data_IF_273738961886
#
_entry.id   IF_273738961886
#
_cell.length_a   1.000
_cell.length_b   1.000
_cell.length_c   1.000
_cell.angle_alpha   90.00
_cell.angle_beta   90.00
_cell.angle_gamma   90.00
#
_symmetry.space_group_name_H-M   'P 1'
#
loop_
_entity.id
_entity.type
_entity.pdbx_description
1 polymer ?
#
# COMPACT_ATOMS: atom_id res chain seq x y z
N UNK A 1 8.91 -11.51 14.38
CA UNK A 1 9.74 -12.53 13.50
C UNK A 1 8.73 -12.41 11.83
N UNK A 2 9.11 -12.37 11.34
CA UNK A 2 8.59 -12.13 10.00
C UNK A 2 8.34 -13.69 9.30
N UNK A 3 6.90 -13.63 8.56
CA UNK A 3 5.90 -14.75 7.90
C UNK A 3 6.55 -15.02 6.37
N UNK A 4 7.34 -14.05 5.93
CA UNK A 4 7.66 -14.64 4.50
C UNK A 4 8.80 -13.51 4.03
N UNK A 5 9.59 -13.82 3.38
CA UNK A 5 11.11 -13.16 2.64
C UNK A 5 11.47 -13.76 1.46
N UNK A 6 11.40 -12.53 0.98
CA UNK A 6 11.24 -12.75 -0.79
C UNK A 6 12.83 -11.81 -1.28
N UNK A 7 12.91 -12.00 -2.61
CA UNK A 7 13.99 -10.82 -2.95
C UNK A 7 13.48 -10.32 -4.43
N UNK A 8 13.68 -9.29 -4.71
CA UNK A 8 13.84 -8.37 -6.10
C UNK A 8 14.64 -7.53 -6.78
N UNK A 9 15.24 -7.80 -8.02
CA UNK A 9 15.69 -6.48 -8.36
C UNK A 9 15.60 -5.39 -8.85
N UNK A 10 15.87 -4.25 -8.39
CA UNK A 10 15.66 -2.78 -8.40
C UNK A 10 16.75 -1.73 -8.85
N UNK A 11 16.88 -1.20 -9.92
CA UNK A 11 18.39 0.15 -9.96
C UNK A 11 19.27 -1.17 -10.19
N UNK A 12 19.70 -2.88 -10.92
CA UNK A 12 20.50 -3.02 -11.08
C UNK A 12 20.68 -3.73 -9.45
N UNK A 13 20.34 -3.57 -8.53
CA UNK A 13 20.76 -4.23 -7.29
C UNK A 13 19.60 -5.13 -6.64
N UNK A 14 20.04 -5.66 -5.84
CA UNK A 14 19.01 -7.49 -5.00
C UNK A 14 18.08 -6.40 -3.58
N UNK A 15 17.19 -6.07 -3.40
CA UNK A 15 16.24 -5.98 -2.24
C UNK A 15 16.04 -6.97 -2.09
N UNK A 16 16.05 -7.32 -0.87
CA UNK A 16 15.08 -8.39 0.01
C UNK A 16 14.17 -7.95 0.75
N UNK A 17 13.16 -8.41 1.18
CA UNK A 17 11.85 -7.92 1.40
C UNK A 17 11.45 -8.86 2.40
N UNK A 18 11.00 -8.74 3.63
CA UNK A 18 10.54 -9.34 4.32
C UNK A 18 8.84 -9.06 4.49
N UNK A 19 7.74 -9.63 5.26
CA UNK A 19 6.76 -9.25 5.43
C UNK A 19 6.51 -9.81 6.73
N UNK A 20 5.67 -8.96 7.64
CA UNK A 20 4.96 -9.39 9.06
C UNK A 20 3.33 -9.17 9.04
N UNK A 21 3.13 -10.01 9.13
CA UNK A 21 1.47 -9.74 9.36
C UNK A 21 1.45 -8.94 10.42
N UNK A 22 0.44 -7.99 10.69
CA UNK A 22 -0.53 -7.39 11.47
C UNK A 22 -2.08 -7.36 11.60
N UNK A 23 -2.23 -7.95 13.06
CA UNK A 23 -4.02 -8.05 12.49
C UNK A 23 -4.88 -7.10 13.47
N UNK A 24 -4.07 -6.50 14.36
CA UNK A 24 -4.49 -5.87 15.39
C UNK A 24 -3.83 -4.01 15.76
N UNK A 25 -4.30 -2.92 15.91
CA UNK A 25 -3.72 -1.59 15.84
C UNK A 25 -3.17 -1.82 17.15
N UNK A 26 -3.41 -3.04 17.92
CA UNK A 26 -2.55 -2.07 19.31
C UNK A 26 -1.15 -2.99 19.65
N UNK A 27 -0.91 -3.36 18.45
CA UNK A 27 0.40 -4.30 18.32
C UNK A 27 1.21 -3.86 16.87
N UNK A 28 1.20 -2.83 16.57
CA UNK A 28 1.02 -2.06 15.65
C UNK A 28 2.72 -1.77 16.31
N UNK A 29 4.01 -1.87 15.71
CA UNK A 29 5.40 -1.98 16.32
C UNK A 29 5.63 -0.40 16.32
N UNK A 30 6.76 0.19 16.64
CA UNK A 30 7.25 1.51 16.87
C UNK A 30 8.37 1.50 16.20
N UNK A 31 8.10 1.70 14.80
CA UNK A 31 9.30 1.50 13.11
C UNK A 31 9.11 3.02 12.56
N UNK A 32 10.14 3.73 12.05
CA UNK A 32 10.30 4.49 11.19
C UNK A 32 9.29 4.26 10.30
N UNK A 33 8.48 4.37 9.72
CA UNK A 33 7.44 3.92 8.87
C UNK A 33 7.73 5.10 7.65
N UNK A 34 8.25 4.67 6.68
CA UNK A 34 8.41 5.52 5.62
C UNK A 34 7.70 5.52 4.27
N UNK A 35 6.48 4.46 4.55
CA UNK A 35 5.67 4.55 3.34
C UNK A 35 4.46 3.59 3.68
N UNK A 36 2.92 4.70 3.53
CA UNK A 36 1.64 3.61 3.85
C UNK A 36 1.23 3.21 2.32
N UNK A 37 0.95 2.43 2.59
CA UNK A 37 -0.51 1.95 1.51
C UNK A 37 -1.41 0.98 1.54
N UNK A 38 -2.02 0.97 1.18
CA UNK A 38 -3.40 0.45 1.26
C UNK A 38 -4.33 -0.84 0.02
N UNK A 39 -4.82 -1.45 0.48
CA UNK A 39 -5.69 -2.43 -0.24
C UNK A 39 -7.23 -1.78 0.45
N UNK A 40 -7.60 -1.06 -0.47
CA UNK A 40 -8.64 0.28 -0.45
C UNK A 40 -10.00 -1.20 -0.73
N UNK A 41 -11.37 -0.72 -0.03
CA UNK A 41 -12.56 -1.25 -0.31
C UNK A 41 -13.88 -0.49 -0.81
N UNK A 42 -13.57 0.19 -1.98
CA UNK A 42 -14.95 1.11 -2.67
C UNK A 42 -15.92 0.01 -3.06
N UNK A 43 -17.27 0.04 -2.27
CA UNK A 43 -18.09 -1.02 -2.47
C UNK A 43 -18.03 -2.72 -2.96
N UNK A 44 -16.88 -3.55 -2.59
CA UNK A 44 -16.23 -4.14 -2.67
C UNK A 44 -15.68 -4.24 -4.32
N UNK A 45 -15.06 -3.40 -4.51
CA UNK A 45 -13.86 -2.98 -5.91
C UNK A 45 -12.64 -2.80 -4.94
N UNK A 46 -11.47 -2.91 -5.47
CA UNK A 46 -10.31 -2.07 -5.14
C UNK A 46 -9.68 -1.05 -6.41
N UNK A 47 -9.62 0.15 -5.42
CA UNK A 47 -8.83 0.89 -6.25
C UNK A 47 -7.26 0.55 -6.58
N UNK A 48 -6.76 0.76 -7.60
CA UNK A 48 -5.26 0.47 -8.38
C UNK A 48 -4.95 2.19 -9.07
N UNK A 49 -3.93 2.21 -8.98
CA UNK A 49 -3.07 3.43 -9.32
C UNK A 49 -2.33 3.69 -10.27
N UNK A 50 -2.25 4.07 -11.74
CA UNK A 50 -1.43 4.25 -12.66
C UNK A 50 -0.22 5.21 -12.38
N UNK A 51 0.89 4.80 -12.16
CA UNK A 51 1.82 5.48 -12.23
C UNK A 51 2.69 6.33 -13.10
N UNK A 52 2.81 6.85 -14.05
CA UNK A 52 3.34 7.33 -15.49
C UNK A 52 4.60 7.30 -15.05
N UNK A 53 5.49 7.31 -14.53
CA UNK A 53 7.11 7.43 -14.17
C UNK A 53 7.18 5.77 -14.47
N UNK A 54 6.93 5.32 -13.17
CA UNK A 54 6.84 3.42 -13.14
C UNK A 54 6.08 2.94 -14.34
N UNK A 55 5.45 3.50 -15.38
CA UNK A 55 4.88 2.86 -16.21
C UNK A 55 4.11 1.56 -15.49
N UNK A 56 3.38 1.61 -14.67
CA UNK A 56 2.69 0.51 -13.90
C UNK A 56 1.56 0.85 -12.65
N UNK A 57 0.39 -0.12 -12.83
CA UNK A 57 -0.21 -0.11 -11.42
C UNK A 57 0.51 -0.59 -9.84
N UNK A 58 -0.17 0.46 -9.07
CA UNK A 58 0.30 -0.06 -7.73
C UNK A 58 -1.04 0.42 -7.13
N UNK A 59 -0.43 -0.06 -5.57
CA UNK A 59 -1.80 0.06 -4.84
C UNK A 59 -1.61 2.02 -4.48
N UNK A 60 -2.63 2.44 -3.94
CA UNK A 60 -2.87 3.91 -3.56
C UNK A 60 -1.80 4.17 -2.03
N UNK A 61 -0.54 5.38 -2.11
CA UNK A 61 -0.48 5.51 -0.85
C UNK A 61 0.62 6.28 -1.16
N UNK A 62 1.37 6.45 -0.42
CA UNK A 62 2.95 7.56 -0.43
C UNK A 62 3.95 6.93 0.68
N UNK A 63 4.60 8.11 0.82
CA UNK A 63 5.38 8.23 1.74
C UNK A 63 5.27 9.39 2.63
N UNK A 64 5.30 8.82 4.26
CA UNK A 64 4.90 9.41 5.32
C UNK A 64 5.27 10.73 5.36
N UNK A 65 4.68 11.94 5.50
CA UNK A 65 5.22 13.35 5.56
C UNK A 65 5.63 13.75 7.11
N UNK A 66 6.60 14.29 7.32
CA UNK A 66 7.24 14.83 9.16
C UNK A 66 6.15 15.10 10.12
N UNK A 67 6.06 14.20 10.84
CA UNK A 67 4.99 13.51 11.95
C UNK A 67 4.05 13.19 11.45
N UNK A 68 3.22 12.90 10.56
CA UNK A 68 2.35 12.37 10.55
C UNK A 68 2.13 11.04 10.86
N UNK A 69 0.87 10.72 11.25
CA UNK A 69 0.90 8.97 11.40
C UNK A 69 0.08 8.16 10.31
N UNK A 70 -0.02 6.85 10.17
CA UNK A 70 -0.10 6.04 9.46
C UNK A 70 -1.57 6.73 8.86
N UNK A 71 -2.36 6.68 9.77
CA UNK A 71 -3.93 7.06 9.57
C UNK A 71 -4.08 8.48 8.74
N UNK A 72 -2.85 9.60 9.35
CA UNK A 72 -2.38 11.10 8.27
C UNK A 72 -2.59 10.26 6.75
N UNK A 73 -1.25 10.19 6.96
CA UNK A 73 -0.43 9.77 5.30
C UNK A 73 -1.78 8.97 4.58
N UNK A 74 -2.50 7.81 4.91
CA UNK A 74 -3.03 7.12 4.12
C UNK A 74 -4.60 7.50 3.58
N UNK A 75 -4.97 8.43 4.44
CA UNK A 75 -6.35 9.49 4.46
C UNK A 75 -5.92 10.61 3.67
N UNK A 76 -4.88 11.37 3.46
CA UNK A 76 -4.04 12.27 2.11
C UNK A 76 -3.89 11.56 1.08
N UNK A 77 -3.21 9.98 1.16
CA UNK A 77 -2.54 9.93 -0.13
C UNK A 77 -3.76 9.39 -1.20
N UNK A 78 -4.98 8.92 -0.14
CA UNK A 78 -6.30 8.49 -1.01
C UNK A 78 -7.13 9.87 -1.62
N UNK A 79 -7.39 10.94 -0.65
CA UNK A 79 -7.49 12.31 -1.93
C UNK A 79 -6.96 12.41 -2.75
N UNK A 80 -5.38 12.69 -2.73
CA UNK A 80 -5.16 12.92 -3.87
C UNK A 80 -4.37 12.20 -4.78
N UNK A 81 -4.65 10.73 -4.50
CA UNK A 81 -4.26 9.68 -5.57
C UNK A 81 -5.54 8.88 -6.63
N UNK A 82 -6.74 9.06 -6.03
CA UNK A 82 -7.86 8.34 -5.97
C UNK A 82 -9.03 9.65 -6.06
N UNK A 83 -9.21 10.77 -5.14
CA UNK A 83 -10.41 11.46 -4.47
C UNK A 83 -10.94 10.55 -3.67
N UNK A 84 -10.88 10.09 -2.84
CA UNK A 84 -11.50 8.92 -1.62
C UNK A 84 -11.50 9.27 -0.51
N UNK A 85 -12.53 9.22 0.16
CA UNK A 85 -12.22 9.26 2.05
C UNK A 85 -12.10 7.96 2.16
N UNK A 86 -11.12 8.09 3.35
CA UNK A 86 -11.29 6.57 3.85
C UNK A 86 -12.20 6.71 5.30
N UNK A 87 -13.06 5.85 5.32
CA UNK A 87 -13.62 5.91 6.57
C UNK A 87 -13.43 5.55 7.57
N UNK A 88 -12.90 3.97 7.20
CA UNK A 88 -12.35 3.36 8.71
C UNK A 88 -11.11 2.57 7.85
N UNK A 89 -10.34 2.26 8.68
CA UNK A 89 -8.58 1.39 8.35
C UNK A 89 -8.96 0.66 9.34
N UNK A 90 -7.94 -1.17 9.37
CA UNK A 90 -7.48 -1.71 9.67
C UNK A 90 -5.79 -1.67 9.12
N UNK A 91 -5.02 -2.82 10.27
CA UNK A 91 -3.94 -2.97 9.73
C UNK A 91 -3.76 -4.02 8.96
N UNK A 92 -2.81 -4.41 8.09
CA UNK A 92 -2.79 -5.53 7.14
C UNK A 92 -1.25 -6.59 8.17
N UNK A 93 -0.20 -5.49 7.95
CA UNK A 93 0.93 -5.97 7.79
C UNK A 93 2.01 -4.82 7.61
N UNK A 94 3.60 -4.98 7.77
CA UNK A 94 4.32 -4.32 7.07
C UNK A 94 5.58 -5.37 6.29
N UNK A 95 5.78 -4.70 4.81
CA UNK A 95 7.27 -4.80 4.27
C UNK A 95 8.36 -3.83 5.12
N UNK A 96 9.66 -5.00 5.45
CA UNK A 96 10.62 -4.39 5.38
C UNK A 96 11.49 -4.57 4.30
N UNK A 97 12.03 -3.74 3.32
CA UNK A 97 13.17 -3.89 2.06
C UNK A 97 14.33 -3.26 3.01
N UNK A 98 15.51 -4.46 2.69
CA UNK A 98 16.84 -4.28 3.39
C UNK A 98 17.53 -3.81 1.55
N UNK A 99 18.12 -3.29 1.71
CA UNK A 99 19.30 -2.65 0.69
C UNK A 99 20.27 -3.02 0.61
N UNK A 100 21.52 -3.13 -0.44
CA UNK A 100 22.28 -4.13 -0.26
C UNK A 100 23.18 -3.08 0.76
N UNK A 101 23.33 -1.76 1.32
CA UNK A 101 24.01 -0.66 2.00
C UNK A 101 23.42 -1.26 3.21
N UNK A 102 22.95 -2.14 3.55
CA UNK A 102 22.54 -2.47 4.83
C UNK A 102 21.47 -1.60 5.31
N UNK A 103 20.73 -0.41 4.40
CA UNK A 103 19.44 0.58 4.62
C UNK A 103 18.03 -0.06 4.73
N UNK A 104 17.30 0.26 5.75
CA UNK A 104 15.78 -0.92 5.84
C UNK A 104 15.18 0.49 5.47
N UNK A 105 13.96 0.01 4.53
CA UNK A 105 12.80 0.64 4.77
C UNK A 105 11.91 0.20 4.94
N UNK A 106 10.75 0.57 5.80
CA UNK A 106 9.16 0.45 6.63
C UNK A 106 8.54 0.69 5.73
N UNK A 107 7.90 -0.23 5.26
CA UNK A 107 6.28 0.33 4.06
C UNK A 107 5.05 -0.36 4.91
N UNK A 108 4.24 0.21 5.55
CA UNK A 108 2.89 -0.31 6.15
C UNK A 108 1.87 -0.42 5.04
N UNK A 109 0.97 -1.44 5.48
CA UNK A 109 -0.08 -1.83 4.45
C UNK A 109 -1.02 -2.28 5.81
N UNK A 110 -2.57 -1.14 5.08
CA UNK A 110 -3.12 -1.21 5.41
C UNK A 110 -4.66 -1.79 4.45
N UNK A 111 -5.68 -1.99 5.40
CA UNK A 111 -7.11 -1.96 4.69
C UNK A 111 -8.01 -0.85 4.85
N UNK A 112 -8.58 -0.30 4.16
CA UNK A 112 -9.12 0.81 3.89
C UNK A 112 -11.04 0.66 3.49
N UNK A 113 -11.47 0.97 4.16
CA UNK A 113 -12.84 1.16 3.81
C UNK A 113 -13.06 2.71 3.00
N UNK A 114 -13.50 2.44 2.07
CA UNK A 114 -13.51 4.47 0.95
C UNK A 114 -14.90 4.61 1.13
N UNK A 115 -15.05 5.28 0.71
CA UNK A 115 -15.95 6.22 0.10
C UNK A 115 -16.08 7.67 -1.25
N UNK A 116 -16.31 7.68 -2.08
CA UNK A 116 -16.16 8.26 -3.08
C UNK A 116 -16.46 9.61 -2.84
N UNK A 117 -15.60 10.69 -2.88
CA UNK A 117 -15.49 11.98 -2.65
C UNK A 117 -16.24 12.75 -4.20
N UNK A 118 -15.68 12.85 -5.22
CA UNK A 118 -15.38 12.95 -6.63
C UNK A 118 -14.67 12.24 -7.63
N UNK A 119 -14.68 12.39 -9.17
CA UNK A 119 -14.34 12.18 -9.96
C UNK A 119 -12.54 12.43 -9.78
N UNK A 120 -11.60 11.53 -9.95
CA UNK A 120 -10.14 12.00 -9.86
C UNK A 120 -10.00 12.94 -11.08
N UNK A 121 -9.09 14.27 -10.54
CA UNK A 121 -8.68 15.21 -11.59
C UNK A 121 -7.22 15.13 -11.93
N UNK A 122 -6.02 15.11 -10.67
CA UNK A 122 -4.96 15.09 -10.93
C UNK A 122 -4.74 14.82 -9.64
N UNK A 123 -3.16 14.19 -9.28
CA UNK A 123 -2.08 14.34 -8.27
C UNK A 123 -1.41 15.59 -7.92
N UNK A 124 -1.54 16.03 -7.16
CA UNK A 124 -0.82 17.07 -6.79
C UNK A 124 0.88 16.30 -6.43
N UNK A 125 1.54 15.54 -6.62
CA UNK A 125 2.64 14.78 -6.64
C UNK A 125 2.89 14.70 -8.51
N UNK A 126 1.91 14.78 -9.19
CA UNK A 126 1.94 14.62 -10.47
C UNK A 126 2.40 13.30 -10.92
N UNK A 127 2.25 12.28 -10.50
CA UNK A 127 3.02 10.83 -10.82
C UNK A 127 1.81 9.69 -11.43
N UNK A 128 0.55 10.27 -10.26
CA UNK A 128 -0.34 9.09 -10.78
C UNK A 128 -1.28 10.19 -11.49
N UNK A 129 -1.82 9.87 -12.78
CA UNK A 129 -2.47 9.69 -13.38
C UNK A 129 -3.92 9.21 -13.94
N UNK A 130 -3.84 8.24 -13.42
CA UNK A 130 -5.09 7.65 -13.63
C UNK A 130 -5.74 6.21 -12.18
N UNK A 131 -6.69 6.26 -11.88
CA UNK A 131 -6.55 4.90 -10.84
C UNK A 131 -7.89 4.11 -11.99
N UNK A 132 -8.05 2.88 -11.15
CA UNK A 132 -9.17 1.88 -12.40
C UNK A 132 -9.51 1.19 -10.85
N UNK A 133 -10.45 0.33 -10.64
CA UNK A 133 -11.58 -0.13 -10.28
C UNK A 133 -11.18 -1.69 -10.04
N UNK A 134 -10.62 -2.72 -9.55
CA UNK A 134 -10.38 -4.02 -9.88
C UNK A 134 -11.24 -4.77 -9.05
N UNK A 135 -11.13 -6.72 -8.69
CA UNK A 135 -11.65 -7.46 -8.21
C UNK A 135 -10.39 -8.02 -7.14
N UNK A 136 -10.63 -7.84 -5.85
CA UNK A 136 -9.77 -8.48 -4.71
C UNK A 136 -8.97 -9.25 -5.87
N UNK A 137 -9.79 -10.45 -6.09
CA UNK A 137 -8.62 -11.62 -6.31
C UNK A 137 -7.79 -10.81 -7.73
N UNK A 138 -7.81 -10.14 -8.58
CA UNK A 138 -6.95 -9.62 -9.68
C UNK A 138 -5.58 -8.68 -8.96
N UNK A 139 -5.77 -8.44 -7.63
CA UNK A 139 -5.00 -7.40 -7.41
C UNK A 139 -3.51 -7.71 -7.45
N UNK A 140 -3.44 -8.77 -7.39
CA UNK A 140 -1.99 -9.39 -6.73
C UNK A 140 -1.21 -9.83 -8.15
N UNK A 141 -2.24 -10.21 -9.05
CA UNK A 141 -0.94 -10.79 -10.24
C UNK A 141 -1.60 -8.95 -11.11
N UNK A 142 -1.92 -7.85 -10.75
CA UNK A 142 -1.88 -7.00 -11.08
C UNK A 142 -0.59 -6.06 -11.10
N UNK A 143 -0.69 -6.30 -9.55
CA UNK A 143 0.97 -5.44 -8.84
C UNK A 143 1.80 -6.37 -8.59
N UNK A 144 2.10 -7.57 -9.25
CA UNK A 144 3.11 -8.27 -9.21
C UNK A 144 4.25 -8.64 -7.76
N UNK A 145 3.08 -8.93 -6.66
CA UNK A 145 4.15 -9.01 -5.47
C UNK A 145 4.46 -9.87 -5.31
N UNK A 146 3.99 -10.99 -5.89
CA UNK A 146 4.49 -12.69 -5.57
C UNK A 146 3.86 -13.38 -4.33
N UNK A 147 4.39 -13.81 -3.64
CA UNK A 147 3.35 -14.62 -2.24
C UNK A 147 3.63 -13.47 -1.28
N UNK A 148 4.33 -12.30 -1.01
CA UNK A 148 4.27 -11.32 -0.30
C UNK A 148 2.45 -10.43 -0.33
N UNK A 149 2.41 -10.50 -1.56
CA UNK A 149 1.12 -9.66 -2.32
C UNK A 149 -0.12 -10.97 -2.01
N UNK A 150 0.16 -12.44 -2.21
CA UNK A 150 -0.93 -13.18 -1.90
C UNK A 150 -1.44 -13.39 -0.60
N UNK A 151 -0.47 -13.31 0.14
CA UNK A 151 -0.70 -12.56 1.79
C UNK A 151 -1.56 -11.85 2.48
N UNK A 152 -0.85 -10.86 1.81
CA UNK A 152 -1.36 -9.25 2.12
C UNK A 152 -2.87 -9.61 1.70
N UNK A 153 -3.44 -9.65 0.39
CA UNK A 153 -4.55 -10.20 -0.08
C UNK A 153 -5.46 -10.69 0.54
N UNK A 154 -4.97 -12.14 1.25
CA UNK A 154 -5.37 -12.84 2.07
C UNK A 154 -5.57 -12.01 3.59
N UNK A 155 -4.97 -11.45 4.11
CA UNK A 155 -5.64 -10.29 5.17
C UNK A 155 -6.30 -9.69 4.80
N UNK A 156 -6.51 -8.78 4.06
CA UNK A 156 -7.54 -7.83 3.33
C UNK A 156 -9.02 -8.36 3.28
N UNK A 157 -8.69 -9.43 2.74
CA UNK A 157 -10.51 -10.22 2.29
C UNK A 157 -10.94 -10.51 3.51
N UNK A 158 -10.52 -10.58 4.84
CA UNK A 158 -11.29 -10.85 5.53
C UNK A 158 -12.37 -9.16 5.78
N UNK A 159 -12.30 -8.36 5.65
CA UNK A 159 -12.82 -7.04 5.61
C UNK A 159 -13.67 -6.59 4.44
N UNK A 160 -12.96 -7.39 2.72
CA UNK A 160 -14.27 -7.26 1.75
C UNK A 160 -15.62 -7.93 2.14
#
# INVERSE_FOLDING_TARGET
MYDISSSFQYGGKTIFVSWCTIRQKSVIPDLPWQQVYTIGNLAGSVPLVYNAIKKSYNLPGGKTESGETIEQTITREMVEECNMRVIEWQPLGYQCCLEPNGTRVYQFRVYTKLEKIGEFTHDPGGDIIAHTLVDINDVNHIIGQGDIGACMIQQAKRYF
#
